data_IF_814256708085
#
_entry.id   IF_814256708085
#
_cell.length_a   1.000
_cell.length_b   1.000
_cell.length_c   1.000
_cell.angle_alpha   90.00
_cell.angle_beta   90.00
_cell.angle_gamma   90.00
#
_symmetry.space_group_name_H-M   'P 1'
#
loop_
_entity.id
_entity.type
_entity.pdbx_description
1 polymer ?
#
# COMPACT_ATOMS: atom_id res chain seq x y z
N UNK A 1 13.88 8.72 -20.27
CA UNK A 1 13.13 7.83 -19.89
C UNK A 1 12.58 8.77 -18.55
N UNK A 2 10.99 9.46 -18.69
CA UNK A 2 9.87 9.89 -17.46
C UNK A 2 9.85 9.14 -17.06
N UNK A 3 10.42 9.94 -15.58
CA UNK A 3 10.13 9.28 -14.33
C UNK A 3 8.76 8.33 -14.11
N UNK A 4 8.38 7.27 -13.90
CA UNK A 4 7.51 6.75 -13.49
C UNK A 4 6.27 7.70 -12.67
N UNK A 5 4.95 8.12 -12.45
CA UNK A 5 4.85 9.18 -11.89
C UNK A 5 3.39 8.04 -10.90
N UNK A 6 3.44 7.76 -9.70
CA UNK A 6 2.13 7.38 -9.03
C UNK A 6 1.32 7.96 -8.64
N UNK A 7 -0.32 7.99 -8.97
CA UNK A 7 -0.66 8.96 -8.45
C UNK A 7 -1.67 8.62 -6.80
N UNK A 8 -0.98 9.55 -5.85
CA UNK A 8 -0.96 8.81 -4.57
C UNK A 8 -2.87 8.97 -4.10
N UNK A 9 -3.72 9.89 -4.44
CA UNK A 9 -4.61 10.16 -4.23
C UNK A 9 -5.82 8.80 -4.79
N UNK A 10 -5.38 8.80 -6.05
CA UNK A 10 -5.83 7.34 -7.79
C UNK A 10 -5.23 6.23 -5.86
N UNK A 11 -4.10 6.08 -5.74
CA UNK A 11 -3.57 5.00 -5.08
C UNK A 11 -4.42 4.04 -3.99
N UNK A 12 -4.47 5.44 -2.55
CA UNK A 12 -5.49 5.32 -1.92
C UNK A 12 -6.62 4.53 -2.08
N UNK A 13 -7.36 5.49 -2.82
CA UNK A 13 -8.87 5.56 -3.53
C UNK A 13 -9.12 3.90 -3.80
N UNK A 14 -8.03 2.91 -4.32
CA UNK A 14 -7.78 1.65 -4.82
C UNK A 14 -7.93 1.05 -3.74
N UNK A 15 -6.88 1.72 -2.29
CA UNK A 15 -6.38 0.28 -1.51
C UNK A 15 -7.87 0.43 -0.37
N UNK A 16 -8.43 1.56 -0.21
CA UNK A 16 -9.75 2.02 0.43
C UNK A 16 -11.03 1.20 -0.38
N UNK A 17 -10.88 1.07 -1.84
CA UNK A 17 -11.83 -0.27 -2.13
C UNK A 17 -11.67 -1.05 -1.88
N UNK A 18 -10.62 -1.92 -2.21
CA UNK A 18 -10.65 -3.38 -1.75
C UNK A 18 -10.75 -3.70 -0.09
N UNK A 19 -10.42 -2.69 0.53
CA UNK A 19 -10.61 -2.91 2.11
C UNK A 19 -12.30 -3.02 2.53
N UNK A 20 -12.94 -2.22 1.64
CA UNK A 20 -14.14 -2.12 2.10
C UNK A 20 -15.15 -2.77 1.45
N UNK A 21 -14.96 -4.11 0.30
CA UNK A 21 -15.46 -4.96 0.08
C UNK A 21 -15.34 -6.17 0.36
N UNK A 22 -15.77 -7.26 0.32
CA UNK A 22 -15.78 -9.26 0.67
C UNK A 22 -14.64 -8.90 -0.95
N UNK A 23 -13.63 -9.53 -0.60
CA UNK A 23 -12.71 -9.88 -1.83
C UNK A 23 -13.58 -10.57 -3.07
N UNK A 24 -14.97 -11.69 -2.67
CA UNK A 24 -15.70 -11.82 -4.03
C UNK A 24 -16.54 -11.19 -4.61
N UNK A 25 -16.79 -10.07 -3.66
CA UNK A 25 -17.30 -8.94 -4.30
C UNK A 25 -16.45 -8.27 -4.94
N UNK A 26 -15.69 -7.87 -5.52
CA UNK A 26 -14.79 -6.71 -6.21
C UNK A 26 -14.49 -7.25 -7.84
N UNK A 27 -14.57 -6.02 -7.73
CA UNK A 27 -14.60 -5.80 -9.64
C UNK A 27 -13.60 -6.23 -10.20
N UNK A 28 -13.35 -6.88 -11.34
CA UNK A 28 -11.98 -7.42 -11.94
C UNK A 28 -11.45 -6.11 -12.32
N UNK A 29 -11.96 -5.08 -12.62
CA UNK A 29 -11.06 -3.68 -12.71
C UNK A 29 -10.30 -3.60 -11.53
N UNK A 30 -10.70 -3.46 -10.71
CA UNK A 30 -10.17 -3.08 -9.33
C UNK A 30 -9.23 -3.88 -9.26
N UNK A 31 -8.95 -5.44 -9.46
CA UNK A 31 -7.63 -5.94 -9.24
C UNK A 31 -6.45 -5.69 -10.53
N UNK A 32 -7.48 -5.59 -11.16
CA UNK A 32 -6.26 -5.32 -12.44
C UNK A 32 -5.54 -3.24 -12.09
N UNK A 33 -6.39 -2.51 -11.51
CA UNK A 33 -5.68 -1.35 -11.19
C UNK A 33 -4.39 -1.77 -9.86
N UNK A 34 -4.69 -2.91 -9.01
CA UNK A 34 -3.99 -3.02 -8.22
C UNK A 34 -2.56 -3.65 -8.56
N UNK A 35 -2.71 -4.75 -9.88
CA UNK A 35 -1.64 -5.30 -10.55
C UNK A 35 -0.88 -4.08 -11.67
N UNK A 36 -2.00 -2.87 -12.15
CA UNK A 36 -0.70 -1.56 -12.79
C UNK A 36 -0.16 -0.92 -11.93
N UNK A 37 -0.61 -1.06 -10.80
CA UNK A 37 -0.29 -0.12 -9.63
C UNK A 37 1.17 -1.01 -9.21
N UNK A 38 1.27 -2.17 -8.85
CA UNK A 38 2.42 -2.80 -8.46
C UNK A 38 3.54 -3.29 -9.27
N UNK A 39 3.26 -3.12 -10.83
CA UNK A 39 3.66 -3.04 -11.81
C UNK A 39 4.68 -1.13 -11.99
N UNK A 40 4.05 -0.49 -11.89
CA UNK A 40 4.16 1.21 -11.54
C UNK A 40 5.27 0.99 -10.15
N UNK A 41 4.87 0.16 -9.27
CA UNK A 41 5.86 0.74 -8.09
C UNK A 41 6.97 0.04 -8.43
N UNK A 42 7.13 -1.30 -9.23
CA UNK A 42 8.53 -2.06 -10.05
C UNK A 42 9.25 -1.30 -10.60
N UNK A 43 8.32 -0.71 -11.61
CA UNK A 43 9.21 0.22 -12.69
C UNK A 43 9.93 1.23 -11.77
N UNK A 44 9.22 1.80 -11.02
CA UNK A 44 9.71 3.12 -9.88
C UNK A 44 11.15 2.22 -9.30
N UNK A 45 11.21 1.15 -8.53
CA UNK A 45 12.55 0.85 -8.01
C UNK A 45 13.64 0.07 -9.31
N UNK A 46 13.12 -0.22 -9.69
CA UNK A 46 13.96 -0.92 -11.21
C UNK A 46 14.44 0.72 -12.07
N UNK A 47 13.95 2.07 -11.94
CA UNK A 47 14.66 3.04 -12.63
C UNK A 47 15.33 3.62 -11.23
N UNK A 48 15.42 3.24 -10.04
CA UNK A 48 16.15 3.72 -9.07
C UNK A 48 15.43 5.17 -8.32
N UNK A 49 14.57 4.89 -8.33
CA UNK A 49 13.21 5.48 -7.82
C UNK A 49 12.59 5.02 -6.22
N UNK A 50 13.20 4.74 -5.50
CA UNK A 50 12.73 3.93 -4.50
C UNK A 50 11.78 4.87 -3.57
N UNK A 51 12.14 6.36 -3.47
CA UNK A 51 10.90 7.56 -2.72
C UNK A 51 9.68 7.09 -3.32
N UNK A 52 9.87 7.35 -4.60
CA UNK A 52 8.23 6.94 -5.46
C UNK A 52 7.30 5.89 -5.59
N UNK A 53 8.17 4.69 -5.49
CA UNK A 53 7.71 3.22 -5.20
C UNK A 53 6.85 3.14 -3.82
N UNK A 54 7.78 3.62 -2.70
CA UNK A 54 7.43 3.77 -1.15
C UNK A 54 5.87 4.68 -1.18
N UNK A 55 6.24 6.11 -1.65
CA UNK A 55 5.02 6.77 -1.61
C UNK A 55 3.62 6.56 -2.26
N UNK A 56 3.81 5.56 -3.16
CA UNK A 56 2.56 4.94 -3.73
C UNK A 56 1.88 3.43 -3.16
N UNK A 57 3.37 2.55 -2.09
CA UNK A 57 2.69 1.68 -1.78
C UNK A 57 2.34 2.00 -0.27
N UNK A 58 3.28 3.13 0.12
CA UNK A 58 2.24 4.00 1.28
C UNK A 58 0.92 4.60 1.74
N UNK A 59 0.00 4.84 0.41
CA UNK A 59 -0.73 5.74 -0.29
C UNK A 59 -1.50 4.46 -0.63
N UNK A 60 -1.66 3.50 -1.16
CA UNK A 60 -2.45 2.12 -1.23
C UNK A 60 -2.29 1.74 0.16
N UNK A 61 -1.72 0.93 1.27
CA UNK A 61 -1.87 0.52 2.33
C UNK A 61 -2.57 2.00 3.20
N UNK A 62 -2.38 3.14 3.47
CA UNK A 62 -3.08 4.02 3.74
C UNK A 62 -4.72 4.03 3.76
N UNK A 63 -4.86 3.95 2.82
CA UNK A 63 -6.71 3.80 1.94
C UNK A 63 -7.17 2.30 2.60
N UNK A 64 -6.61 1.55 2.38
CA UNK A 64 -6.94 0.26 3.10
C UNK A 64 -7.24 0.36 4.43
N UNK A 65 -5.96 0.40 4.72
CA UNK A 65 -6.14 0.46 6.82
C UNK A 65 -7.44 1.88 6.99
N UNK A 66 -7.19 2.71 6.39
CA UNK A 66 -8.49 4.29 6.61
C UNK A 66 -10.01 3.02 6.17
N UNK A 67 -9.99 2.24 5.30
CA UNK A 67 -11.16 1.82 5.56
C UNK A 67 -11.60 0.42 6.47
N UNK A 68 -10.50 -0.23 6.85
CA UNK A 68 -10.44 -1.15 7.58
C UNK A 68 -11.00 -0.48 9.28
N UNK A 69 -10.23 0.40 9.39
CA UNK A 69 -10.46 1.24 10.75
C UNK A 69 -11.91 2.34 11.02
N UNK A 70 -12.40 2.25 9.62
CA UNK A 70 -13.62 3.59 9.47
C UNK A 70 -12.82 4.84 9.28
N UNK A 71 -11.95 5.34 9.20
CA UNK A 71 -11.56 6.50 9.22
C UNK A 71 -11.69 6.75 7.96
N UNK A 72 -12.23 8.32 7.98
CA UNK A 72 -12.63 9.33 7.04
C UNK A 72 -11.47 9.94 6.54
N UNK A 73 -11.43 10.35 5.06
CA UNK A 73 -10.76 10.77 4.03
C UNK A 73 -10.03 11.82 4.81
N UNK A 74 -10.31 13.06 5.68
CA UNK A 74 -9.60 13.97 5.85
C UNK A 74 -9.84 13.75 7.37
N UNK A 75 -9.49 12.87 8.13
CA UNK A 75 -8.73 12.33 8.81
C UNK A 75 -7.55 11.54 8.54
N UNK A 76 -7.80 10.89 7.71
CA UNK A 76 -6.10 10.29 6.89
C UNK A 76 -5.33 11.04 6.18
N UNK A 77 -5.46 12.44 6.13
CA UNK A 77 -4.57 13.88 5.42
C UNK A 77 -3.93 14.73 6.72
N UNK A 78 -4.90 14.67 7.84
CA UNK A 78 -4.44 15.05 9.22
C UNK A 78 -3.51 14.63 9.81
N UNK A 79 -3.68 12.76 9.94
CA UNK A 79 -2.98 12.46 11.07
C UNK A 79 -1.55 11.71 10.32
N UNK A 80 -0.48 11.77 10.49
CA UNK A 80 0.33 10.94 10.13
C UNK A 80 1.00 9.65 9.71
N UNK A 81 0.83 8.83 8.15
CA UNK A 81 0.92 7.82 8.14
C UNK A 81 0.99 6.63 8.92
N UNK A 82 2.31 6.85 9.61
CA UNK A 82 2.79 5.57 10.27
C UNK A 82 1.62 5.18 11.48
N UNK A 83 1.01 6.51 12.38
CA UNK A 83 -0.17 6.03 13.29
C UNK A 83 -1.32 5.44 12.86
N UNK A 84 -1.83 5.92 11.23
CA UNK A 84 -2.57 4.98 11.58
C UNK A 84 -2.25 3.22 11.00
N UNK A 85 -1.48 2.68 10.47
CA UNK A 85 -0.68 1.73 10.77
C UNK A 85 -0.40 1.10 12.06
N UNK A 86 -0.05 2.08 13.07
CA UNK A 86 -0.19 1.07 14.70
C UNK A 86 -1.68 1.10 14.92
N UNK A 87 -2.12 1.93 14.43
CA UNK A 87 -3.84 1.41 14.86
C UNK A 87 -4.24 0.48 14.52
N UNK A 88 -4.19 -0.07 13.36
CA UNK A 88 -4.47 -1.19 12.43
C UNK A 88 -3.82 -2.30 12.79
N UNK A 89 -2.45 -2.60 13.59
CA UNK A 89 -1.67 -3.20 13.84
C UNK A 89 -2.62 -3.44 15.10
N UNK A 90 -2.99 -2.40 15.80
CA UNK A 90 -3.65 -2.50 17.19
C UNK A 90 -4.62 -3.42 17.42
N UNK A 91 -5.80 -2.78 16.49
CA UNK A 91 -7.21 -3.34 16.03
C UNK A 91 -7.06 -4.52 15.43
N UNK A 92 -6.08 -5.81 15.26
CA UNK A 92 -5.44 -6.66 14.08
C UNK A 92 -6.19 -6.84 12.79
N UNK A 93 -6.49 -5.48 11.83
CA UNK A 93 -6.59 -5.07 11.15
C UNK A 93 -4.88 -5.69 9.31
N UNK A 94 -3.75 -5.14 10.40
CA UNK A 94 -2.70 -5.79 9.69
C UNK A 94 -1.79 -6.84 10.62
N UNK A 95 -1.26 -7.27 9.94
CA UNK A 95 -0.43 -9.14 10.46
C UNK A 95 1.10 -8.16 10.59
N UNK A 96 1.98 -8.86 11.23
CA UNK A 96 3.12 -8.27 11.95
C UNK A 96 3.93 -8.11 10.72
N UNK A 97 4.10 -9.10 9.99
CA UNK A 97 5.01 -8.68 8.70
C UNK A 97 4.90 -7.22 8.20
N UNK A 98 3.71 -7.11 7.90
CA UNK A 98 3.00 -6.48 7.54
C UNK A 98 3.13 -5.06 7.61
N UNK A 99 3.02 -5.03 8.80
CA UNK A 99 3.09 -3.80 9.97
C UNK A 99 4.78 -3.21 9.98
N UNK A 100 5.71 -3.94 10.26
CA UNK A 100 6.51 -4.05 10.05
C UNK A 100 7.12 -3.39 8.69
N UNK A 101 6.84 -3.65 7.93
CA UNK A 101 7.02 -3.29 6.51
C UNK A 101 6.87 -2.00 6.21
N UNK A 102 5.06 -1.74 6.76
CA UNK A 102 5.22 -0.64 6.50
C UNK A 102 5.85 0.37 7.54
N UNK A 103 5.78 0.55 8.81
CA UNK A 103 6.39 1.17 10.03
C UNK A 103 7.92 1.93 9.22
N UNK A 104 8.54 1.03 8.63
CA UNK A 104 9.77 0.83 8.51
C UNK A 104 10.00 1.75 7.11
N UNK A 105 9.00 2.02 6.06
CA UNK A 105 9.37 2.23 4.51
C UNK A 105 8.35 3.98 5.27
N UNK A 106 7.46 4.12 6.19
CA UNK A 106 6.89 4.86 6.61
C UNK A 106 7.99 6.10 7.69
N UNK A 107 8.88 5.23 8.64
CA UNK A 107 10.23 5.68 9.02
C UNK A 107 11.20 6.84 7.65
N UNK A 108 11.92 5.35 7.13
CA UNK A 108 12.65 5.94 6.17
C UNK A 108 11.99 6.99 5.20
N UNK A 109 10.96 7.44 5.04
CA UNK A 109 10.54 8.69 4.30
C UNK A 109 10.78 9.97 5.13
N UNK A 110 10.39 9.51 6.53
CA UNK A 110 10.03 10.90 7.20
C UNK A 110 11.80 11.01 7.91
N UNK A 111 12.33 10.34 8.29
CA UNK A 111 13.44 10.80 8.98
C UNK A 111 14.94 10.51 8.07
N UNK A 112 15.43 11.04 7.83
CA UNK A 112 16.84 11.58 7.13
C UNK A 112 17.83 10.70 7.04
N UNK A 113 18.47 9.44 8.10
CA UNK A 113 18.96 8.87 8.54
C UNK A 113 19.21 7.61 8.11
N UNK A 114 20.47 6.99 7.36
CA UNK A 114 20.95 5.48 7.18
C UNK A 114 19.72 4.44 6.92
N UNK A 115 18.22 4.56 6.78
CA UNK A 115 17.70 4.00 6.72
C UNK A 115 17.22 2.94 5.46
N UNK A 116 17.56 1.53 5.33
CA UNK A 116 17.40 0.95 3.78
C UNK A 116 16.11 1.20 2.90
N UNK A 117 15.90 2.56 2.60
CA UNK A 117 14.31 2.35 1.44
C UNK A 117 14.19 1.60 0.71
N UNK A 118 15.29 1.47 0.16
CA UNK A 118 14.98 0.55 -1.26
C UNK A 118 14.36 -0.77 -0.58
N UNK A 119 15.23 -1.34 -0.04
CA UNK A 119 15.27 -2.77 0.80
C UNK A 119 13.50 -2.83 1.72
N UNK A 120 13.47 -1.84 2.20
CA UNK A 120 12.05 -1.91 2.92
C UNK A 120 11.12 -2.13 2.14
N UNK A 121 11.34 -1.04 0.60
CA UNK A 121 10.22 -0.86 0.10
C UNK A 121 10.25 -1.90 -0.85
N UNK A 122 11.05 -2.67 -1.37
CA UNK A 122 11.12 -4.36 -1.91
C UNK A 122 10.41 -5.13 -1.48
N UNK A 123 10.42 -4.96 0.04
CA UNK A 123 10.08 -6.00 1.15
C UNK A 123 8.27 -5.94 1.06
N UNK A 124 7.90 -4.44 1.26
CA UNK A 124 6.56 -4.20 1.32
C UNK A 124 5.99 -4.05 -0.15
N UNK A 125 6.84 -4.31 -1.14
CA UNK A 125 6.34 -4.92 -2.49
C UNK A 125 5.62 -6.19 -2.75
N UNK A 126 7.13 -6.97 -2.06
CA UNK A 126 6.48 -8.30 -1.37
C UNK A 126 5.72 -8.54 -0.97
N UNK A 127 5.01 -8.22 0.35
CA UNK A 127 3.67 -8.42 0.85
C UNK A 127 2.74 -7.99 0.20
N UNK A 128 2.80 -6.67 -0.88
CA UNK A 128 1.84 -6.18 -1.19
C UNK A 128 1.38 -7.35 -2.58
N UNK A 129 2.07 -7.79 -3.02
CA UNK A 129 2.15 -8.90 -4.17
C UNK A 129 1.22 -10.53 -3.70
N UNK A 130 1.89 -10.62 -2.48
CA UNK A 130 0.98 -11.59 -1.71
C UNK A 130 -0.51 -11.35 -1.92
N UNK A 131 -0.54 -10.06 -1.04
CA UNK A 131 -1.64 -9.19 -1.14
C UNK A 131 -2.86 -9.52 -2.23
N UNK A 132 -2.25 -9.74 -3.72
CA UNK A 132 -2.89 -9.63 -4.95
C UNK A 132 -3.18 -10.98 -5.20
N UNK A 133 -2.01 -11.66 -5.05
CA UNK A 133 -2.20 -13.10 -5.65
C UNK A 133 -3.46 -13.78 -4.94
N UNK A 134 -3.32 -13.13 -3.83
CA UNK A 134 -4.61 -13.69 -2.83
C UNK A 134 -5.94 -13.38 -3.36
N UNK A 135 -6.34 -12.12 -3.79
CA UNK A 135 -7.94 -11.13 -4.12
C UNK A 135 -7.69 -12.07 -5.82
N UNK A 136 -6.57 -12.24 -6.41
CA UNK A 136 -6.75 -13.02 -7.38
C UNK A 136 -7.19 -14.66 -7.60
N UNK A 137 -7.10 -15.69 -6.31
CA UNK A 137 -7.30 -17.03 -5.84
C UNK A 137 -8.71 -16.53 -5.65
N UNK A 138 -9.45 -15.67 -5.17
CA UNK A 138 -10.49 -15.31 -4.62
C UNK A 138 -11.66 -14.91 -6.38
N UNK A 139 -11.39 -14.59 -7.24
CA UNK A 139 -11.62 -14.22 -8.75
C UNK A 139 -11.81 -15.08 -9.25
N UNK A 140 -10.89 -16.39 -9.38
CA UNK A 140 -10.91 -16.94 -10.07
C UNK A 140 -11.88 -18.34 -9.36
N UNK A 141 -12.21 -18.12 -8.92
CA UNK A 141 -13.33 -19.53 -7.61
C UNK A 141 -14.47 -18.81 -7.44
N UNK A 142 -14.58 -17.97 -7.91
CA UNK A 142 -15.79 -17.52 -8.04
C UNK A 142 -17.05 -17.78 -9.22
#
# INVERSE_FOLDING_TARGET
MDEPQIDRPATRDLGRAIAAKSHDDLAEDTVDAVLTLTDGVKKALESGAPPTAADGLLAFWAGHVGAKLGIEEAELDETPTAEHFDRAFQADALGVDLYQALSKVAAARTEDADFDLEGWTQRLLELTNRHVAHLESHQESG
#
